data_IF_561114375858
#
_entry.id   IF_561114375858
#
_cell.length_a   1.000
_cell.length_b   1.000
_cell.length_c   1.000
_cell.angle_alpha   90.00
_cell.angle_beta   90.00
_cell.angle_gamma   90.00
#
_symmetry.space_group_name_H-M   'P 1'
#
loop_
_entity.id
_entity.type
_entity.pdbx_description
1 polymer ?
#
# COMPACT_ATOMS: atom_id res chain seq x y z
N UNK A 1 24.67 -9.92 -5.43
CA UNK A 1 23.29 -10.23 -5.70
C UNK A 1 22.93 -11.48 -4.68
N UNK A 2 23.70 -12.20 -4.19
CA UNK A 2 23.19 -13.26 -3.06
C UNK A 2 22.60 -13.15 -1.55
N UNK A 3 22.94 -11.85 -1.41
CA UNK A 3 22.59 -10.87 0.23
C UNK A 3 21.45 -10.49 0.69
N UNK A 4 20.78 -10.25 -0.66
CA UNK A 4 19.64 -9.51 -0.56
C UNK A 4 18.22 -10.52 -0.19
N UNK A 5 18.63 -11.67 0.04
CA UNK A 5 17.18 -12.40 0.08
C UNK A 5 17.79 -12.61 1.77
N UNK A 6 18.52 -13.25 2.49
CA UNK A 6 19.12 -13.73 3.46
C UNK A 6 18.00 -12.06 5.05
N UNK A 7 18.62 -11.09 4.05
CA UNK A 7 18.22 -9.63 4.67
C UNK A 7 16.65 -9.77 5.57
N UNK A 8 15.80 -10.01 4.65
CA UNK A 8 14.20 -9.68 4.63
C UNK A 8 14.06 -11.17 5.52
N UNK A 9 14.52 -12.24 5.93
CA UNK A 9 14.13 -13.25 7.08
C UNK A 9 14.36 -13.23 7.93
N UNK A 10 15.36 -11.98 8.10
CA UNK A 10 15.48 -11.96 9.69
C UNK A 10 14.80 -10.74 10.34
N UNK A 11 13.86 -9.91 9.72
CA UNK A 11 12.99 -8.77 10.16
C UNK A 11 11.98 -9.06 10.95
N UNK A 12 11.31 -8.85 11.56
CA UNK A 12 10.40 -8.93 12.48
C UNK A 12 8.87 -8.65 11.89
N UNK A 13 8.47 -9.40 10.49
CA UNK A 13 7.50 -9.58 10.05
C UNK A 13 6.69 -10.91 10.07
N UNK A 14 5.56 -10.77 10.08
CA UNK A 14 4.69 -12.09 10.43
C UNK A 14 5.39 -13.75 9.00
N UNK A 15 5.06 -14.61 9.26
CA UNK A 15 4.94 -15.75 8.91
C UNK A 15 4.74 -15.90 7.88
N UNK A 16 3.27 -15.07 7.12
CA UNK A 16 2.51 -15.22 6.19
C UNK A 16 3.00 -14.24 5.19
N UNK A 17 3.30 -13.07 5.76
CA UNK A 17 3.69 -11.98 5.04
C UNK A 17 4.96 -12.08 4.03
N UNK A 18 6.19 -12.90 5.03
CA UNK A 18 7.41 -13.27 4.41
C UNK A 18 7.42 -14.24 3.38
N UNK A 19 6.03 -15.14 3.45
CA UNK A 19 6.13 -16.03 2.24
C UNK A 19 5.33 -15.44 1.12
N UNK A 20 4.24 -14.75 0.95
CA UNK A 20 3.85 -13.32 0.34
C UNK A 20 4.95 -13.08 -0.67
N UNK A 21 5.65 -11.71 0.33
CA UNK A 21 6.62 -11.37 0.09
C UNK A 21 7.94 -11.75 -0.97
N UNK A 22 8.10 -13.27 -0.47
CA UNK A 22 9.10 -13.89 -1.37
C UNK A 22 8.50 -13.89 -2.41
N UNK A 23 7.18 -14.72 -2.55
CA UNK A 23 6.63 -15.47 -4.23
C UNK A 23 6.29 -13.96 -4.78
N UNK A 24 5.81 -12.79 -4.09
CA UNK A 24 5.65 -11.74 -4.82
C UNK A 24 7.14 -10.88 -5.97
N UNK A 25 8.23 -11.30 -5.19
CA UNK A 25 9.15 -11.09 -5.62
C UNK A 25 9.59 -11.10 -6.37
N UNK A 26 10.19 -12.81 -6.23
CA UNK A 26 10.53 -13.65 -7.38
C UNK A 26 9.18 -13.64 -8.01
N UNK A 27 7.92 -13.41 -8.53
CA UNK A 27 7.52 -13.95 -9.50
C UNK A 27 7.52 -12.10 -10.48
N UNK A 28 7.82 -11.16 -9.56
CA UNK A 28 7.86 -10.04 -10.24
C UNK A 28 9.42 -9.83 -11.19
N UNK A 29 10.42 -10.37 -10.33
CA UNK A 29 11.97 -10.39 -10.84
C UNK A 29 11.94 -10.89 -12.00
N UNK A 30 10.94 -11.97 -11.51
CA UNK A 30 10.88 -13.33 -13.29
C UNK A 30 10.04 -12.17 -14.99
N UNK A 31 9.12 -12.04 -13.86
CA UNK A 31 8.07 -10.82 -15.12
C UNK A 31 8.81 -9.63 -15.32
N UNK A 32 9.33 -8.64 -15.24
CA UNK A 32 9.62 -7.84 -15.23
C UNK A 32 11.87 -7.84 -15.31
N UNK A 33 12.30 -7.41 -16.93
CA UNK A 33 13.62 -7.56 -16.69
C UNK A 33 14.52 -6.53 -16.54
N UNK A 34 14.01 -5.45 -15.98
CA UNK A 34 14.96 -4.35 -15.32
C UNK A 34 13.68 -3.42 -14.51
N UNK A 35 14.34 -3.04 -13.28
CA UNK A 35 13.40 -1.72 -12.48
C UNK A 35 14.40 -1.03 -12.30
N UNK A 36 13.75 0.28 -12.13
CA UNK A 36 15.08 1.64 -12.18
C UNK A 36 13.75 2.30 -10.93
N UNK A 37 14.68 2.55 -9.47
CA UNK A 37 14.08 2.94 -8.73
C UNK A 37 14.23 4.19 -8.48
N UNK A 38 14.20 5.59 -8.64
CA UNK A 38 14.32 7.06 -8.36
C UNK A 38 14.24 7.73 -7.18
N UNK A 39 15.02 7.97 -6.11
CA UNK A 39 14.23 8.82 -4.98
C UNK A 39 14.35 7.61 -3.51
N UNK A 40 14.21 6.62 -3.87
CA UNK A 40 14.03 5.99 -2.79
C UNK A 40 15.23 6.33 -1.43
N UNK A 41 16.32 7.11 -1.67
CA UNK A 41 17.11 7.39 -1.13
C UNK A 41 16.31 8.85 0.50
N UNK A 42 15.42 9.14 -0.39
CA UNK A 42 14.41 10.17 -0.16
C UNK A 42 13.79 9.81 0.60
N UNK A 43 13.07 8.61 1.13
CA UNK A 43 11.87 8.52 1.53
C UNK A 43 12.33 8.58 3.49
N UNK A 44 11.44 9.33 4.44
CA UNK A 44 11.75 9.19 5.52
C UNK A 44 11.78 8.06 5.75
N UNK A 45 12.84 7.95 6.82
CA UNK A 45 12.93 6.29 8.05
C UNK A 45 12.34 7.20 9.40
N UNK A 46 11.97 5.98 10.19
CA UNK A 46 10.87 6.10 11.52
C UNK A 46 9.89 7.19 11.60
N UNK A 47 8.78 7.02 10.55
CA UNK A 47 7.84 8.17 10.35
C UNK A 47 6.59 7.37 9.69
N UNK A 48 5.43 7.70 9.70
CA UNK A 48 4.32 7.27 10.03
C UNK A 48 4.90 7.75 7.55
N UNK A 49 4.75 6.71 6.66
CA UNK A 49 4.16 6.94 5.53
C UNK A 49 2.98 6.74 4.68
N UNK A 50 2.47 7.66 4.05
CA UNK A 50 1.21 7.14 2.98
C UNK A 50 1.84 7.75 1.58
N UNK A 51 2.07 6.70 1.33
CA UNK A 51 2.37 6.57 -0.46
C UNK A 51 1.39 6.42 -1.55
N UNK A 52 1.40 8.36 -2.12
CA UNK A 52 -0.02 8.19 -2.82
C UNK A 52 0.59 8.01 -4.09
N UNK A 53 -0.02 6.46 -4.65
CA UNK A 53 0.62 6.64 -6.00
C UNK A 53 -0.41 6.11 -7.06
N UNK A 54 0.05 6.51 -8.45
CA UNK A 54 -0.87 6.49 -9.66
C UNK A 54 -1.17 4.93 -9.98
N UNK A 55 -2.08 4.47 -10.46
CA UNK A 55 -3.03 3.30 -10.52
C UNK A 55 -3.13 2.97 -11.80
N UNK A 56 -2.14 2.18 -12.62
CA UNK A 56 -2.35 2.04 -14.13
C UNK A 56 -2.75 0.40 -13.92
N UNK A 57 -2.55 -0.54 -12.81
CA UNK A 57 -2.41 -2.00 -12.93
C UNK A 57 -3.03 -2.46 -11.86
N UNK A 58 -4.36 -2.72 -11.48
CA UNK A 58 -4.92 -3.11 -10.17
C UNK A 58 -4.17 -4.22 -9.46
N UNK A 59 -3.66 -5.01 -9.92
CA UNK A 59 -2.77 -6.18 -9.22
C UNK A 59 -0.66 -5.79 -9.07
N UNK A 60 -0.48 -5.47 -10.25
CA UNK A 60 0.91 -4.97 -10.26
C UNK A 60 0.91 -4.10 -9.73
N UNK A 61 0.78 -3.08 -9.69
CA UNK A 61 1.17 -1.84 -8.57
C UNK A 61 1.28 -2.03 -7.55
N UNK A 62 0.67 -2.69 -6.63
CA UNK A 62 0.41 -2.72 -4.92
C UNK A 62 1.90 -3.87 -5.15
N UNK A 63 1.81 -4.92 -5.88
CA UNK A 63 3.08 -6.07 -5.94
C UNK A 63 4.40 -4.99 -5.98
N UNK A 64 4.58 -4.16 -7.04
CA UNK A 64 5.97 -3.44 -7.41
C UNK A 64 6.28 -2.45 -6.43
N UNK A 65 5.32 -1.82 -5.58
CA UNK A 65 5.92 -1.41 -4.64
C UNK A 65 6.47 -1.93 -3.46
N UNK A 66 5.76 -3.35 -3.01
CA UNK A 66 5.23 -3.43 -1.83
C UNK A 66 7.05 -4.61 -1.89
N UNK A 67 7.16 -5.21 -3.13
CA UNK A 67 8.50 -5.57 -3.37
C UNK A 67 9.87 -4.70 -3.11
N UNK A 68 9.51 -3.46 -3.22
CA UNK A 68 11.03 -2.45 -3.11
C UNK A 68 10.48 -1.57 -1.15
N UNK A 69 9.51 -1.92 -0.34
CA UNK A 69 9.78 -1.42 0.36
C UNK A 69 10.55 -1.86 1.66
N UNK A 70 11.45 -1.36 2.58
CA UNK A 70 12.31 -1.61 3.39
C UNK A 70 11.01 -2.32 4.75
N UNK A 71 10.11 -1.77 4.63
CA UNK A 71 9.22 -2.21 5.80
C UNK A 71 7.42 -2.83 5.32
N UNK A 72 6.79 -3.31 6.56
CA UNK A 72 5.95 -4.08 5.82
C UNK A 72 4.88 -2.91 5.49
N UNK A 73 3.92 -3.02 4.30
CA UNK A 73 3.14 -2.21 3.72
C UNK A 73 2.05 -2.44 3.73
N UNK A 74 0.85 -1.53 4.45
CA UNK A 74 -0.34 -1.75 4.27
C UNK A 74 -1.32 -1.75 3.35
N UNK A 75 -2.42 -2.02 2.69
CA UNK A 75 -2.69 -2.07 1.37
C UNK A 75 -4.34 -1.55 1.50
N UNK A 76 -5.31 -0.99 1.32
CA UNK A 76 -6.30 -0.55 1.34
C UNK A 76 -7.39 -1.51 0.27
N UNK A 77 -7.52 -2.66 0.22
CA UNK A 77 -7.99 -3.70 -0.61
C UNK A 77 -10.08 -3.14 -0.86
N UNK A 78 -10.54 -3.78 -1.61
CA UNK A 78 -11.99 -3.76 -1.96
C UNK A 78 -12.92 -4.75 -0.47
N UNK A 79 -13.50 -4.04 0.06
CA UNK A 79 -14.61 -4.49 1.87
C UNK A 79 -14.89 -5.59 0.74
N UNK A 80 -15.58 -6.42 -0.68
CA UNK A 80 -16.04 -7.34 -0.94
C UNK A 80 -15.28 -8.73 -1.20
N UNK A 81 -14.05 -8.82 -1.30
CA UNK A 81 -12.71 -9.77 -1.09
C UNK A 81 -12.82 -10.41 0.50
N UNK A 82 -12.79 -9.30 1.22
CA UNK A 82 -13.29 -9.99 2.71
C UNK A 82 -14.39 -10.58 3.86
N UNK A 83 -15.28 -10.95 2.48
CA UNK A 83 -16.39 -11.41 2.94
C UNK A 83 -16.26 -12.79 4.11
N UNK A 84 -15.60 -13.76 3.69
CA UNK A 84 -14.88 -15.05 4.22
C UNK A 84 -14.45 -14.56 5.39
N UNK A 85 -14.70 -15.36 6.52
CA UNK A 85 -13.71 -14.88 7.94
C UNK A 85 -12.68 -15.48 7.52
N UNK A 86 -12.25 -16.95 7.25
CA UNK A 86 -10.71 -17.30 7.01
C UNK A 86 -10.12 -16.48 5.80
N UNK A 87 -10.72 -15.72 5.05
CA UNK A 87 -10.26 -14.86 3.85
C UNK A 87 -9.91 -13.94 4.80
N UNK A 88 -10.39 -13.20 5.41
CA UNK A 88 -10.54 -12.15 6.28
C UNK A 88 -9.12 -11.96 7.10
N UNK A 89 -8.84 -13.48 7.99
CA UNK A 89 -8.13 -13.50 8.64
C UNK A 89 -6.21 -13.52 8.02
N UNK A 90 -6.39 -13.96 6.50
CA UNK A 90 -5.50 -14.16 6.01
C UNK A 90 -4.71 -12.95 5.42
N UNK A 91 -5.73 -12.33 4.77
CA UNK A 91 -5.89 -10.88 3.90
C UNK A 91 -4.58 -9.92 5.04
N UNK A 92 -5.73 -9.83 6.34
CA UNK A 92 -5.13 -8.95 7.68
C UNK A 92 -4.22 -9.51 7.63
N UNK A 93 -3.53 -10.83 7.82
CA UNK A 93 -1.93 -11.17 8.59
C UNK A 93 -1.32 -10.52 6.93
N UNK A 94 -1.59 -10.20 5.61
CA UNK A 94 -0.96 -9.76 4.43
C UNK A 94 -0.78 -8.20 4.72
N UNK A 95 -1.42 -7.52 5.85
CA UNK A 95 -1.47 -5.97 6.24
C UNK A 95 -2.56 -5.29 5.02
N UNK A 96 -3.67 -6.48 4.79
CA UNK A 96 -4.52 -5.48 3.60
C UNK A 96 -5.63 -5.35 4.59
N UNK A 97 -6.20 -3.77 4.09
CA UNK A 97 -6.85 -3.26 5.51
C UNK A 97 -8.92 -3.07 4.22
N UNK A 98 -10.03 -3.58 4.49
CA UNK A 98 -11.26 -3.38 3.95
C UNK A 98 -11.39 -2.09 3.79
N UNK A 99 -11.92 -1.84 2.42
CA UNK A 99 -12.31 -0.52 2.14
C UNK A 99 -13.83 -0.02 1.26
N UNK A 100 -14.87 0.20 1.41
CA UNK A 100 -16.46 0.52 1.05
C UNK A 100 -15.83 1.42 0.00
N UNK A 101 -16.46 1.28 -0.88
CA UNK A 101 -16.64 2.71 -1.81
C UNK A 101 -17.87 3.25 -2.53
N UNK A 102 -18.01 4.58 -2.48
CA UNK A 102 -19.09 4.21 -2.85
C UNK A 102 -20.18 4.42 -3.96
N UNK A 103 -19.57 3.82 -4.91
CA UNK A 103 -20.43 2.99 -5.95
C UNK A 103 -21.09 1.42 -5.62
N UNK A 104 -20.22 0.81 -4.51
CA UNK A 104 -20.93 -0.27 -3.52
C UNK A 104 -22.45 0.24 -3.16
N UNK A 105 -22.99 1.54 -3.46
CA UNK A 105 -24.35 1.72 -2.73
C UNK A 105 -24.57 1.89 -0.91
N UNK A 106 -23.45 1.56 -0.44
CA UNK A 106 -23.64 1.71 0.91
C UNK A 106 -23.06 3.35 1.57
N UNK A 107 -23.74 4.22 3.07
CA UNK A 107 -22.89 4.97 3.62
C UNK A 107 -21.23 4.53 3.83
N UNK A 108 -20.84 5.26 2.88
CA UNK A 108 -19.01 4.65 2.97
C UNK A 108 -18.23 5.10 4.27
N UNK A 109 -18.53 6.42 4.34
CA UNK A 109 -18.24 7.09 5.22
C UNK A 109 -18.07 6.29 7.04
N UNK A 110 -19.64 5.29 7.22
CA UNK A 110 -19.99 5.18 8.94
C UNK A 110 -19.43 3.73 8.81
N UNK A 111 -18.93 3.25 7.44
CA UNK A 111 -18.30 1.73 7.05
C UNK A 111 -17.20 1.73 7.33
N UNK A 112 -16.36 2.62 6.85
CA UNK A 112 -14.98 3.12 6.74
C UNK A 112 -14.41 3.67 8.10
N UNK A 113 -15.20 4.19 9.04
CA UNK A 113 -14.64 4.24 10.28
C UNK A 113 -13.62 3.26 10.42
N UNK A 114 -13.93 2.39 10.69
CA UNK A 114 -12.94 1.22 11.60
C UNK A 114 -11.72 1.42 10.98
N UNK A 115 -11.83 1.25 9.70
CA UNK A 115 -10.68 1.23 8.50
C UNK A 115 -9.61 2.23 8.69
N UNK A 116 -10.33 3.42 9.13
CA UNK A 116 -9.85 5.03 8.83
C UNK A 116 -9.22 5.02 10.37
N UNK A 117 -9.91 4.26 11.44
CA UNK A 117 -8.68 3.99 12.39
C UNK A 117 -7.63 3.46 12.67
N UNK A 118 -7.71 2.34 12.12
CA UNK A 118 -6.60 1.42 12.10
C UNK A 118 -5.81 1.96 11.07
N UNK A 119 -5.77 2.73 10.22
CA UNK A 119 -4.53 3.80 9.28
C UNK A 119 -4.05 4.60 10.23
N UNK A 120 -5.13 4.96 11.14
CA UNK A 120 -4.39 5.95 11.74
C UNK A 120 -3.39 5.71 12.90
N UNK A 121 -3.98 4.47 13.71
CA UNK A 121 -2.94 3.57 14.31
C UNK A 121 -1.48 3.24 13.97
N UNK A 122 -1.84 2.70 12.10
CA UNK A 122 -0.66 2.07 11.57
C UNK A 122 0.66 3.30 11.53
N UNK A 123 -0.13 4.44 11.04
CA UNK A 123 0.49 5.62 10.60
C UNK A 123 1.25 6.35 11.81
N UNK A 124 0.60 6.19 13.23
CA UNK A 124 1.00 6.73 14.75
C UNK A 124 2.42 5.92 14.89
N UNK A 125 2.37 4.35 14.73
CA UNK A 125 3.53 3.62 15.16
C UNK A 125 3.96 3.61 13.75
N UNK A 126 4.26 4.81 13.16
CA UNK A 126 5.93 5.02 11.98
C UNK A 126 5.64 3.63 11.09
N UNK A 127 4.32 3.06 10.74
CA UNK A 127 3.86 2.29 9.96
C UNK A 127 3.75 2.97 8.09
N UNK A 128 3.46 1.96 7.24
CA UNK A 128 3.57 2.34 5.81
C UNK A 128 1.66 2.15 5.53
N UNK A 129 1.46 2.95 4.43
CA UNK A 129 0.22 2.66 4.11
C UNK A 129 0.30 3.09 2.22
N UNK A 130 -0.39 2.26 1.55
CA UNK A 130 -0.50 2.50 -0.04
C UNK A 130 -1.44 2.66 -0.38
N UNK A 131 -1.88 3.97 -0.85
CA UNK A 131 -3.39 4.96 -1.50
C UNK A 131 -3.15 5.25 -2.64
N UNK A 132 -4.35 4.74 -3.78
CA UNK A 132 -4.19 4.93 -4.89
C UNK A 132 -4.89 6.04 -5.23
N UNK A 133 -5.06 7.63 -4.89
CA UNK A 133 -5.74 8.40 -4.97
C UNK A 133 -6.70 8.62 -6.48
N UNK A 134 -6.87 8.53 -7.24
CA UNK A 134 -7.20 7.74 -8.44
C UNK A 134 -8.75 6.98 -8.11
N UNK A 135 -8.60 5.92 -6.93
CA UNK A 135 -10.00 5.11 -6.46
C UNK A 135 -10.09 3.75 -7.60
N UNK A 136 -9.40 4.20 -8.88
CA UNK A 136 -10.00 2.66 -9.91
C UNK A 136 -8.25 3.18 -10.95
N UNK A 137 -8.07 1.70 -11.43
CA UNK A 137 -6.78 1.71 -12.23
C UNK A 137 -7.67 1.93 -13.62
N UNK A 138 -6.59 2.23 -14.56
CA UNK A 138 -6.37 2.75 -15.97
C UNK A 138 -5.74 2.98 -16.67
N UNK A 139 -5.18 1.90 -17.17
CA UNK A 139 -4.33 1.65 -18.54
C UNK A 139 -3.67 3.04 -19.46
N UNK A 140 -4.42 3.72 -19.58
CA UNK A 140 -4.19 5.20 -19.63
C UNK A 140 -2.81 5.89 -19.01
N UNK A 141 -1.84 6.23 -19.55
CA UNK A 141 -0.36 7.40 -18.89
C UNK A 141 -1.43 8.23 -18.83
N UNK A 142 -2.10 8.47 -18.08
CA UNK A 142 -2.92 10.10 -17.18
C UNK A 142 -3.12 10.25 -16.39
N UNK A 143 -2.80 11.21 -15.24
CA UNK A 143 -2.95 11.18 -13.80
C UNK A 143 -4.62 11.35 -13.81
N UNK A 144 -5.25 10.95 -12.92
CA UNK A 144 -6.38 11.24 -13.05
C UNK A 144 -7.06 12.07 -11.82
N UNK A 145 -8.22 12.53 -12.10
CA UNK A 145 -8.92 13.60 -10.89
C UNK A 145 -8.67 12.43 -9.19
N UNK A 146 -7.70 12.77 -8.52
CA UNK A 146 -7.04 12.29 -6.74
C UNK A 146 -8.79 12.88 -5.92
N UNK A 147 -8.83 11.41 -5.54
CA UNK A 147 -10.02 11.63 -4.68
C UNK A 147 -9.30 12.00 -2.73
N UNK A 148 -10.52 12.37 -2.42
CA UNK A 148 -9.95 13.11 -0.93
C UNK A 148 -9.45 11.94 0.25
N UNK A 149 -8.91 10.73 -0.28
CA UNK A 149 -9.05 9.53 0.50
C UNK A 149 -7.53 9.56 1.51
N UNK A 150 -6.64 10.03 0.63
CA UNK A 150 -5.25 10.50 1.28
C UNK A 150 -5.28 11.70 2.16
N UNK A 151 -5.59 13.28 1.84
CA UNK A 151 -5.56 14.14 2.93
C UNK A 151 -6.63 13.88 4.20
N UNK A 152 -7.52 12.45 4.12
CA UNK A 152 -8.93 12.70 4.96
C UNK A 152 -8.09 11.63 5.97
N UNK A 153 -7.35 10.68 5.61
CA UNK A 153 -6.33 9.90 6.75
C UNK A 153 -5.33 10.74 7.26
N UNK A 154 -4.53 11.10 6.16
CA UNK A 154 -3.52 11.97 6.78
C UNK A 154 -4.07 13.12 7.77
N UNK A 155 -4.96 13.78 7.92
CA UNK A 155 -5.56 14.86 8.67
C UNK A 155 -6.09 14.50 9.28
N UNK A 156 -6.94 12.74 9.46
CA UNK A 156 -7.55 12.17 10.58
C UNK A 156 -6.09 12.05 11.60
N UNK A 157 -5.48 11.61 11.16
CA UNK A 157 -3.98 10.69 12.28
C UNK A 157 -3.59 11.94 12.46
N UNK A 158 -3.30 13.34 12.30
CA UNK A 158 -2.82 14.25 13.10
C UNK A 158 -3.85 14.96 14.09
N UNK A 159 -5.23 14.98 13.62
CA UNK A 159 -6.24 15.49 14.81
C UNK A 159 -6.72 14.46 15.47
N UNK A 160 -6.03 12.55 15.48
CA UNK A 160 -6.24 11.64 16.43
C UNK A 160 -5.33 12.16 17.38
N UNK A 161 -3.83 12.27 16.93
CA UNK A 161 -2.64 11.98 17.60
C UNK A 161 -1.45 12.60 17.48
N UNK A 162 -2.39 13.95 17.12
CA UNK A 162 -1.24 14.94 16.80
C UNK A 162 -0.49 14.91 16.49
N UNK A 163 0.82 15.82 16.58
CA UNK A 163 1.87 15.99 16.07
C UNK A 163 3.28 14.98 16.49
N UNK A 164 3.02 14.16 17.45
CA UNK A 164 3.74 13.19 18.15
C UNK A 164 4.99 12.48 17.34
N UNK A 165 4.23 12.19 16.18
CA UNK A 165 5.05 11.48 15.42
C UNK A 165 4.95 12.01 13.85
N UNK A 166 6.52 11.56 13.01
CA UNK A 166 6.32 12.73 11.91
C UNK A 166 5.29 11.80 10.81
N UNK A 167 4.80 12.39 10.01
CA UNK A 167 3.59 11.96 9.21
C UNK A 167 3.79 12.40 7.87
N UNK A 168 4.36 11.85 6.52
CA UNK A 168 4.65 11.86 5.23
C UNK A 168 3.86 11.37 4.41
N UNK A 169 3.55 12.25 3.36
CA UNK A 169 2.59 11.73 2.22
C UNK A 169 4.01 11.53 1.19
N UNK A 170 3.80 10.75 0.79
CA UNK A 170 5.12 10.27 -0.29
C UNK A 170 4.47 10.28 -1.94
N UNK A 171 4.79 11.02 -2.47
CA UNK A 171 3.84 10.38 -4.12
C UNK A 171 4.73 9.71 -4.91
N UNK A 172 4.31 8.60 -5.53
CA UNK A 172 4.94 7.81 -6.60
C UNK A 172 4.57 7.80 -7.33
N UNK A 173 5.44 7.83 -8.51
CA UNK A 173 4.79 7.63 -10.29
C UNK A 173 5.37 6.23 -10.64
N UNK A 174 4.43 5.37 -11.02
CA UNK A 174 4.78 4.38 -11.06
C UNK A 174 4.72 3.92 -13.19
N UNK A 175 5.89 3.99 -14.01
CA UNK A 175 5.56 3.54 -15.25
C UNK A 175 6.31 2.05 -15.81
N UNK A 176 5.33 1.56 -16.72
CA UNK A 176 5.41 0.41 -17.28
C UNK A 176 6.35 1.35 -18.78
N UNK A 177 7.42 0.26 -19.36
CA UNK A 177 7.95 0.46 -20.73
C UNK A 177 7.70 -0.82 -20.79
N UNK A 178 7.10 -1.01 -22.20
CA UNK A 178 7.11 -1.95 -23.25
C UNK A 178 5.92 -3.22 -22.36
N UNK A 179 4.98 -2.55 -22.09
CA UNK A 179 4.15 -3.71 -21.46
C UNK A 179 3.19 -4.84 -22.54
N UNK A 180 3.66 -4.42 -23.87
CA UNK A 180 2.92 -5.31 -24.72
C UNK A 180 4.04 -5.52 -26.16
N UNK A 181 5.18 -6.45 -25.90
CA UNK A 181 6.00 -6.29 -26.59
C UNK A 181 6.52 -8.30 -26.63
#
# INVERSE_FOLDING_TARGET
MRNFWLGYWFKDWNFPYKIGYSIVITGSRTYFKNFKYLGKEKIPKNAGIIYAVNHQNAFLDPIVIAGQADNPINFLARADIFKNKFVYKLLRKLYMLPIYRQRDGVDTIEKNQKTFEDCYEILNNNGHLIIFPEGNHNHKKTLRTLKKGVSRIALGTLSKHGNKNSLFIVPIGIDYENHFS
#
